data_IF_985754933085
#
_entry.id   IF_985754933085
#
_cell.length_a   1.000
_cell.length_b   1.000
_cell.length_c   1.000
_cell.angle_alpha   90.00
_cell.angle_beta   90.00
_cell.angle_gamma   90.00
#
_symmetry.space_group_name_H-M   'P 1'
#
loop_
_entity.id
_entity.type
_entity.pdbx_description
1 polymer ?
#
# COMPACT_ATOMS: atom_id res chain seq x y z
N UNK A 1 2.32 6.81 -13.99
CA UNK A 1 3.33 6.92 -12.80
C UNK A 1 3.28 8.46 -11.97
N UNK A 2 3.26 9.71 -12.74
CA UNK A 2 3.50 10.81 -12.28
C UNK A 2 2.02 11.01 -10.82
N UNK A 3 0.84 10.80 -11.24
CA UNK A 3 0.20 10.54 -10.38
C UNK A 3 0.33 9.85 -8.88
N UNK A 4 1.23 8.53 -9.18
CA UNK A 4 1.33 8.08 -7.87
C UNK A 4 2.40 8.35 -7.18
N UNK A 5 3.04 9.71 -7.72
CA UNK A 5 4.68 10.33 -7.08
C UNK A 5 3.90 11.66 -6.35
N UNK A 6 2.51 12.19 -7.44
CA UNK A 6 1.99 13.30 -6.56
C UNK A 6 0.89 13.10 -5.92
N UNK A 7 0.34 12.26 -5.75
CA UNK A 7 -0.55 11.72 -4.79
C UNK A 7 -0.31 11.10 -3.55
N UNK A 8 0.77 9.78 -3.75
CA UNK A 8 1.23 9.07 -2.49
C UNK A 8 2.39 9.32 -2.43
N UNK A 9 3.54 10.22 -3.19
CA UNK A 9 4.92 10.16 -2.67
C UNK A 9 5.77 9.15 -3.05
N UNK A 10 4.99 7.92 -4.28
CA UNK A 10 5.56 6.71 -4.55
C UNK A 10 6.40 7.36 -5.87
N UNK A 11 7.76 6.88 -5.14
CA UNK A 11 8.68 6.83 -6.71
C UNK A 11 8.41 5.74 -7.44
N UNK A 12 9.13 5.46 -8.40
CA UNK A 12 9.62 4.65 -9.51
C UNK A 12 10.08 3.21 -8.94
N UNK A 13 10.76 3.10 -8.19
CA UNK A 13 11.40 1.98 -7.60
C UNK A 13 10.49 1.55 -6.68
N UNK A 14 9.81 2.37 -5.68
CA UNK A 14 8.38 1.41 -4.83
C UNK A 14 7.52 0.88 -5.75
N UNK A 15 7.06 1.98 -6.40
CA UNK A 15 5.68 1.57 -7.45
C UNK A 15 6.23 -0.23 -8.27
N UNK A 16 7.59 -0.28 -8.43
CA UNK A 16 7.82 -1.17 -9.27
C UNK A 16 8.06 -2.22 -8.23
N UNK A 17 8.83 -2.53 -7.08
CA UNK A 17 8.69 -3.27 -5.71
C UNK A 17 7.36 -3.89 -5.58
N UNK A 18 6.15 -2.81 -5.60
CA UNK A 18 4.71 -3.01 -5.47
C UNK A 18 4.18 -3.85 -6.25
N UNK A 19 4.63 -3.61 -7.74
CA UNK A 19 3.90 -4.27 -8.63
C UNK A 19 4.97 -5.68 -8.53
N UNK A 20 6.01 -5.78 -8.92
CA UNK A 20 6.51 -6.93 -8.72
C UNK A 20 5.79 -7.98 -7.49
N UNK A 21 5.37 -7.27 -6.30
CA UNK A 21 5.54 -7.99 -5.07
C UNK A 21 3.60 -8.82 -5.29
N UNK A 22 3.00 -7.68 -5.86
CA UNK A 22 1.22 -8.18 -6.21
C UNK A 22 1.74 -9.31 -7.80
N UNK A 23 2.41 -9.41 -8.63
CA UNK A 23 2.55 -10.38 -9.80
C UNK A 23 2.67 -11.44 -8.73
N UNK A 24 3.58 -11.40 -7.86
CA UNK A 24 4.17 -12.71 -7.47
C UNK A 24 3.23 -13.04 -6.25
N UNK A 25 2.56 -12.63 -5.92
CA UNK A 25 0.61 -12.83 -5.63
C UNK A 25 -0.25 -13.97 -6.25
N UNK A 26 0.07 -13.72 -7.73
CA UNK A 26 -0.89 -14.43 -8.96
C UNK A 26 -1.48 -13.29 -9.65
N UNK A 27 -1.66 -12.48 -9.12
CA UNK A 27 -2.50 -10.39 -9.97
C UNK A 27 -1.33 -10.47 -11.18
N UNK A 28 -2.01 -11.70 -12.53
CA UNK A 28 -0.95 -11.24 -13.97
C UNK A 28 -1.83 -10.14 -14.36
N UNK A 29 -2.84 -9.91 -14.59
CA UNK A 29 -3.41 -9.32 -15.13
C UNK A 29 -2.82 -7.59 -15.07
N UNK A 30 -2.43 -6.83 -16.02
CA UNK A 30 -1.93 -5.26 -15.78
C UNK A 30 -3.04 -4.39 -15.40
N UNK A 31 -3.81 -4.74 -16.05
CA UNK A 31 -5.33 -3.35 -15.54
C UNK A 31 -5.61 -4.11 -14.22
N UNK A 32 -6.12 -4.85 -13.52
CA UNK A 32 -6.12 -5.72 -12.11
C UNK A 32 -4.91 -5.52 -11.39
N UNK A 33 -4.05 -5.56 -11.62
CA UNK A 33 -2.54 -5.19 -10.76
C UNK A 33 -2.79 -3.97 -10.44
N UNK A 34 -3.16 -3.04 -11.18
CA UNK A 34 -3.00 -1.41 -11.15
C UNK A 34 -4.11 -0.63 -10.22
N UNK A 35 -4.98 -1.77 -10.86
CA UNK A 35 -6.30 -1.36 -9.58
C UNK A 35 -5.64 -1.64 -8.23
N UNK A 36 -5.27 -2.97 -7.83
CA UNK A 36 -4.68 -3.09 -6.76
C UNK A 36 -3.48 -2.50 -6.22
N UNK A 37 -2.65 -1.99 -6.73
CA UNK A 37 -1.82 -1.05 -6.39
C UNK A 37 -2.21 0.28 -5.82
N UNK A 38 -3.51 0.86 -6.96
CA UNK A 38 -4.07 1.86 -6.05
C UNK A 38 -4.89 2.02 -5.09
N UNK A 39 -5.39 0.72 -4.57
CA UNK A 39 -6.41 0.21 -3.55
C UNK A 39 -5.48 0.65 -2.04
N UNK A 40 -4.36 -0.39 -2.28
CA UNK A 40 -2.90 -0.66 -1.59
C UNK A 40 -2.68 0.93 -1.00
N UNK A 41 -2.10 1.90 -1.80
CA UNK A 41 -1.86 3.15 -1.47
C UNK A 41 -2.71 3.94 -1.25
N UNK A 42 -4.19 3.30 -1.20
CA UNK A 42 -5.28 4.25 -0.71
C UNK A 42 -5.38 3.65 0.82
N UNK A 43 -5.55 2.45 0.94
CA UNK A 43 -5.18 1.74 2.48
C UNK A 43 -4.25 2.30 3.28
N UNK A 44 -3.26 2.18 2.83
CA UNK A 44 -1.37 2.91 3.50
C UNK A 44 -2.15 5.03 3.85
N UNK A 45 -2.51 5.56 3.13
CA UNK A 45 -3.33 7.19 3.20
C UNK A 45 -3.63 7.00 4.58
N UNK A 46 -4.78 6.29 4.02
CA UNK A 46 -5.71 6.38 5.18
C UNK A 46 -5.16 5.67 6.48
N UNK A 47 -4.34 5.25 6.49
CA UNK A 47 -3.85 4.89 8.34
C UNK A 47 -3.26 5.91 9.13
N UNK A 48 -2.96 7.29 7.94
CA UNK A 48 -2.42 8.25 8.55
C UNK A 48 -3.04 9.79 9.41
N UNK A 49 -3.31 9.80 10.84
CA UNK A 49 -4.35 10.81 10.91
C UNK A 49 -3.36 12.31 10.65
N UNK A 50 -2.44 11.96 9.85
CA UNK A 50 -1.81 13.64 9.27
C UNK A 50 -1.88 13.61 7.76
N UNK A 51 -2.59 13.93 7.20
CA UNK A 51 -2.87 13.78 5.61
C UNK A 51 -1.26 14.43 4.65
N UNK A 52 -0.77 14.87 5.62
CA UNK A 52 0.38 15.71 4.89
C UNK A 52 1.79 15.26 5.67
N UNK A 53 1.85 14.15 5.79
CA UNK A 53 3.49 13.17 6.27
C UNK A 53 3.87 12.22 5.19
N UNK A 54 4.38 12.73 3.94
CA UNK A 54 4.74 11.80 2.65
C UNK A 54 5.43 10.39 3.70
N UNK A 55 4.87 9.34 3.20
CA UNK A 55 5.35 8.03 3.84
C UNK A 55 6.94 7.92 2.92
N UNK A 56 7.42 7.59 4.40
CA UNK A 56 8.80 6.66 3.97
C UNK A 56 8.49 5.07 4.44
N UNK A 57 9.06 4.49 3.40
CA UNK A 57 8.85 3.28 3.58
C UNK A 57 10.28 2.79 4.48
N UNK A 58 10.58 2.95 5.66
CA UNK A 58 11.84 2.21 6.10
C UNK A 58 12.07 1.11 5.52
N UNK A 59 13.65 0.37 6.26
CA UNK A 59 14.03 -1.09 5.59
C UNK A 59 13.36 -2.23 5.75
N UNK A 60 12.46 -2.76 4.91
CA UNK A 60 11.57 -3.53 5.16
C UNK A 60 10.08 -3.08 5.59
N UNK A 61 9.25 -1.83 5.93
CA UNK A 61 8.28 -1.60 6.18
C UNK A 61 7.29 -1.47 4.55
N UNK A 62 7.58 -1.48 3.76
CA UNK A 62 7.02 -1.90 2.46
C UNK A 62 6.06 -2.95 2.37
N UNK A 63 7.04 -4.08 2.64
CA UNK A 63 6.63 -5.63 2.56
C UNK A 63 5.66 -5.67 3.72
N UNK A 64 5.89 -5.39 4.83
CA UNK A 64 5.14 -5.68 5.74
C UNK A 64 3.62 -5.38 5.56
N UNK A 65 3.61 -4.04 5.05
CA UNK A 65 2.62 -3.19 5.15
C UNK A 65 1.67 -4.00 3.76
N UNK A 66 2.42 -4.58 2.72
CA UNK A 66 1.94 -5.41 1.49
C UNK A 66 1.65 -6.58 2.43
N UNK A 67 2.00 -7.43 3.34
CA UNK A 67 1.32 -8.58 4.16
C UNK A 67 0.05 -8.11 5.24
N UNK A 68 0.11 -6.85 5.70
CA UNK A 68 -1.24 -6.15 6.61
C UNK A 68 -2.38 -5.92 5.37
N UNK A 69 -1.98 -5.62 4.21
CA UNK A 69 -3.17 -5.17 3.23
C UNK A 69 -3.95 -6.36 2.64
N UNK A 70 -2.89 -7.65 2.47
CA UNK A 70 -3.34 -8.43 1.17
C UNK A 70 -3.80 -9.77 2.57
N UNK A 71 -3.05 -10.31 3.36
CA UNK A 71 -3.42 -11.20 4.21
C UNK A 71 -3.89 -10.56 5.55
N UNK A 72 -4.93 -9.05 5.62
CA UNK A 72 -5.56 -8.89 6.87
C UNK A 72 -5.57 -10.31 8.02
N UNK A 73 -4.50 -10.31 8.83
CA UNK A 73 -4.70 -10.92 9.99
C UNK A 73 -5.96 -10.62 10.37
N UNK A 74 -7.25 -11.44 11.08
CA UNK A 74 -8.20 -10.88 11.86
C UNK A 74 -7.66 -9.82 12.99
N UNK A 75 -7.84 -8.83 13.01
CA UNK A 75 -7.43 -8.18 14.16
C UNK A 75 -8.87 -7.73 14.12
N UNK A 76 -9.29 -8.44 15.73
CA UNK A 76 -10.46 -8.50 16.19
C UNK A 76 -10.67 -6.90 16.34
N UNK A 77 -11.76 -6.34 16.35
CA UNK A 77 -12.84 -5.13 16.46
C UNK A 77 -11.86 -4.90 18.07
N UNK A 78 -10.65 -3.63 18.13
CA UNK A 78 -11.11 -3.02 19.55
C UNK A 78 -11.46 -1.77 19.44
N UNK A 79 -12.74 -1.76 19.66
CA UNK A 79 -13.68 -0.38 19.38
C UNK A 79 -13.01 -0.03 21.42
N UNK A 80 -12.71 1.37 20.19
CA UNK A 80 -12.51 2.20 21.51
C UNK A 80 -13.91 2.92 21.78
N UNK A 81 -14.48 1.89 22.71
CA UNK A 81 -15.51 2.68 24.02
C UNK A 81 -14.92 4.31 24.77
N UNK A 82 -14.77 5.19 24.51
CA UNK A 82 -14.58 6.31 25.24
C UNK A 82 -15.52 7.40 24.93
#
# INVERSE_FOLDING_TARGET
MQFCLEKYGVNRGIYNTIDEWFYDQGIEDIIERRKEILRFLEFVENQYEKKNEKRKFGKGGLKISLQDYYFPSYKGVTSKVV
#
